data_IF_645407995156
#
_entry.id   IF_645407995156
#
_cell.length_a   1.000
_cell.length_b   1.000
_cell.length_c   1.000
_cell.angle_alpha   90.00
_cell.angle_beta   90.00
_cell.angle_gamma   90.00
#
_symmetry.space_group_name_H-M   'P 1'
#
loop_
_entity.id
_entity.type
_entity.pdbx_description
1 polymer ?
#
# COMPACT_ATOMS: atom_id res chain seq x y z
N UNK A 1 -37.67 39.35 33.00
CA UNK A 1 -36.56 39.69 32.32
C UNK A 1 -36.55 39.80 30.84
N UNK A 2 -35.53 40.34 30.10
CA UNK A 2 -35.54 40.28 28.60
C UNK A 2 -34.31 39.74 28.08
N UNK A 3 -33.92 39.26 26.72
CA UNK A 3 -32.77 38.48 26.79
C UNK A 3 -32.68 38.66 25.28
N UNK A 4 -31.64 39.52 25.08
CA UNK A 4 -31.58 40.31 23.24
C UNK A 4 -30.59 39.57 22.86
N UNK A 5 -30.74 38.87 21.27
CA UNK A 5 -29.67 38.50 20.50
C UNK A 5 -29.58 39.02 19.29
N UNK A 6 -28.08 39.67 18.98
CA UNK A 6 -28.20 40.29 17.58
C UNK A 6 -27.91 39.58 16.63
N UNK A 7 -29.07 39.74 15.47
CA UNK A 7 -29.20 39.09 14.15
C UNK A 7 -29.02 38.09 13.77
N UNK A 8 -29.69 37.49 12.91
CA UNK A 8 -30.26 36.08 12.39
C UNK A 8 -28.99 34.91 12.21
N UNK A 9 -28.40 34.85 13.66
CA UNK A 9 -27.52 33.37 13.02
C UNK A 9 -28.61 32.42 13.98
N UNK A 10 -29.10 33.18 15.23
CA UNK A 10 -29.42 32.39 15.85
C UNK A 10 -30.77 32.41 16.11
N UNK A 11 -32.49 31.43 16.50
CA UNK A 11 -33.07 31.62 16.24
C UNK A 11 -33.90 31.65 17.19
N UNK A 12 -34.36 32.10 18.31
CA UNK A 12 -35.49 31.52 19.41
C UNK A 12 -36.61 31.12 18.98
N UNK A 13 -36.77 30.04 19.79
CA UNK A 13 -38.37 29.09 19.24
C UNK A 13 -38.59 28.99 20.73
N UNK A 14 -37.90 28.79 21.44
CA UNK A 14 -39.23 28.39 22.92
C UNK A 14 -38.32 29.48 23.98
N UNK A 15 -39.10 29.46 24.96
CA UNK A 15 -38.82 30.10 26.52
C UNK A 15 -39.89 29.02 27.21
N UNK A 16 -39.24 28.24 28.37
CA UNK A 16 -40.22 27.34 29.17
C UNK A 16 -39.24 27.51 30.24
N UNK A 17 -39.86 27.60 31.33
CA UNK A 17 -40.17 27.36 32.88
C UNK A 17 -38.57 26.93 33.03
N UNK A 18 -37.28 27.19 33.47
CA UNK A 18 -36.47 26.94 34.46
C UNK A 18 -36.48 25.74 35.64
N UNK A 19 -35.93 25.41 35.71
CA UNK A 19 -35.94 24.03 36.88
C UNK A 19 -36.68 24.45 38.17
N UNK A 20 -36.19 25.52 38.90
CA UNK A 20 -36.84 26.48 40.25
C UNK A 20 -38.29 26.76 40.07
N UNK A 21 -37.86 27.11 38.58
CA UNK A 21 -39.66 28.19 38.50
C UNK A 21 -40.87 26.90 37.85
N UNK A 22 -40.60 25.73 37.20
CA UNK A 22 -41.28 24.56 37.33
C UNK A 22 -41.60 24.17 38.56
N UNK A 23 -40.61 24.19 39.59
CA UNK A 23 -41.06 23.28 40.94
C UNK A 23 -41.62 24.26 42.02
N UNK A 24 -42.08 25.47 41.49
CA UNK A 24 -43.22 26.57 42.42
C UNK A 24 -44.62 25.76 42.58
N UNK A 25 -44.81 25.65 43.63
CA UNK A 25 -46.28 25.54 43.77
C UNK A 25 -46.59 23.88 44.09
N UNK A 26 -45.24 23.59 44.66
CA UNK A 26 -45.40 22.24 44.93
C UNK A 26 -44.79 21.17 43.54
N UNK A 27 -43.88 21.72 42.41
CA UNK A 27 -44.39 21.04 41.40
C UNK A 27 -45.18 21.67 40.25
N UNK A 28 -46.53 22.30 40.67
CA UNK A 28 -47.60 22.72 39.91
C UNK A 28 -47.01 23.69 38.74
N UNK A 29 -45.90 24.35 39.13
CA UNK A 29 -45.35 25.40 38.32
C UNK A 29 -45.97 27.20 38.77
N UNK A 30 -45.40 28.01 37.85
CA UNK A 30 -45.64 29.13 38.44
C UNK A 30 -47.19 29.65 38.32
N UNK A 31 -47.83 30.26 38.94
CA UNK A 31 -49.29 30.94 39.18
C UNK A 31 -49.54 31.74 38.15
N UNK A 32 -48.63 32.34 37.72
CA UNK A 32 -48.60 33.39 36.31
C UNK A 32 -47.35 33.10 35.70
N UNK A 33 -47.43 32.66 34.30
CA UNK A 33 -46.27 32.75 33.02
C UNK A 33 -46.77 33.61 31.87
N UNK A 34 -45.59 34.05 31.32
CA UNK A 34 -45.53 35.11 30.10
C UNK A 34 -44.67 34.89 29.68
N UNK A 35 -44.70 34.36 28.09
CA UNK A 35 -43.48 34.14 27.86
C UNK A 35 -43.54 34.62 26.05
N UNK A 36 -42.85 35.68 25.79
CA UNK A 36 -42.89 36.13 24.52
C UNK A 36 -41.42 35.52 23.72
N UNK A 37 -41.30 35.12 22.64
CA UNK A 37 -40.18 34.67 21.90
C UNK A 37 -40.26 35.85 20.51
N UNK A 38 -40.66 37.03 20.72
CA UNK A 38 -40.36 37.81 19.67
C UNK A 38 -41.11 38.98 20.10
N UNK A 39 -40.51 39.93 20.94
CA UNK A 39 -40.63 40.64 21.59
C UNK A 39 -40.39 42.17 20.52
N UNK A 40 -41.26 43.14 20.77
CA UNK A 40 -41.09 44.21 19.87
C UNK A 40 -39.79 45.10 20.64
N UNK A 41 -39.22 45.99 19.65
CA UNK A 41 -37.74 46.35 20.03
C UNK A 41 -36.69 45.25 19.73
N UNK A 42 -36.75 44.14 19.22
CA UNK A 42 -35.85 43.09 18.82
C UNK A 42 -35.47 41.74 19.18
N UNK A 43 -34.76 41.68 18.14
CA UNK A 43 -34.37 40.00 17.92
C UNK A 43 -33.94 39.65 19.90
N UNK A 44 -35.06 38.61 20.22
CA UNK A 44 -34.82 38.03 21.56
C UNK A 44 -35.69 37.62 22.09
N UNK A 45 -35.95 37.53 23.62
CA UNK A 45 -37.10 37.07 24.23
C UNK A 45 -37.49 37.69 25.50
N UNK A 46 -38.65 37.77 25.85
CA UNK A 46 -39.21 38.17 27.15
C UNK A 46 -39.68 36.88 28.17
N UNK A 47 -39.20 37.07 29.66
CA UNK A 47 -40.02 35.76 30.49
C UNK A 47 -40.44 36.54 31.82
N UNK A 48 -41.78 36.71 31.63
CA UNK A 48 -42.21 37.20 33.23
C UNK A 48 -42.69 35.98 33.76
N UNK A 49 -42.21 35.86 35.18
CA UNK A 49 -43.42 35.07 36.15
C UNK A 49 -44.03 35.25 37.65
N UNK A 50 -44.79 34.71 37.81
CA UNK A 50 -45.21 35.02 39.37
C UNK A 50 -45.08 33.16 40.27
N UNK A 51 -44.24 33.18 40.99
CA UNK A 51 -43.90 31.94 41.51
C UNK A 51 -45.88 31.44 41.89
N UNK A 52 -46.05 32.42 43.42
CA UNK A 52 -47.31 31.98 44.20
C UNK A 52 -47.63 33.87 44.25
N UNK A 53 -49.30 33.50 44.12
CA UNK A 53 -50.24 34.22 44.63
C UNK A 53 -50.25 34.59 46.17
N UNK A 54 -50.41 33.44 46.69
CA UNK A 54 -50.95 32.76 47.60
C UNK A 54 -49.87 32.44 49.28
N UNK A 55 -50.10 32.51 50.12
CA UNK A 55 -49.21 31.79 51.14
C UNK A 55 -49.45 30.38 51.52
N UNK A 56 -48.34 29.90 51.60
CA UNK A 56 -47.19 29.96 52.14
C UNK A 56 -45.98 30.60 50.51
N UNK A 57 -45.92 31.83 50.40
CA UNK A 57 -44.99 31.99 48.77
C UNK A 57 -43.68 31.42 48.59
N UNK A 58 -43.73 30.98 47.36
CA UNK A 58 -42.55 30.47 46.99
C UNK A 58 -41.54 31.47 46.72
N UNK A 59 -40.54 31.36 46.91
CA UNK A 59 -39.50 32.35 46.78
C UNK A 59 -38.08 30.93 45.74
N UNK A 60 -37.27 32.03 44.98
CA UNK A 60 -36.25 31.73 43.74
C UNK A 60 -35.10 30.98 45.31
N UNK A 61 -34.26 29.66 45.61
CA UNK A 61 -33.35 29.95 46.94
C UNK A 61 -32.39 30.65 46.83
N UNK A 62 -31.54 30.86 47.83
CA UNK A 62 -30.23 31.57 47.89
C UNK A 62 -28.96 30.95 47.33
N UNK A 63 -28.51 31.38 46.53
CA UNK A 63 -27.34 30.88 46.08
C UNK A 63 -27.46 30.77 44.65
N UNK A 64 -26.73 30.20 43.53
CA UNK A 64 -26.11 30.47 42.39
C UNK A 64 -26.74 29.06 41.93
N UNK A 65 -26.65 28.67 40.32
CA UNK A 65 -27.13 27.53 39.62
C UNK A 65 -28.79 27.49 40.04
N UNK A 66 -29.33 28.20 40.17
CA UNK A 66 -31.08 28.79 40.02
C UNK A 66 -31.75 29.05 38.61
N UNK A 67 -31.68 28.13 38.01
CA UNK A 67 -32.70 28.39 36.69
C UNK A 67 -33.74 28.31 36.91
N UNK A 68 -33.69 29.71 36.05
CA UNK A 68 -35.05 30.67 36.14
C UNK A 68 -35.88 30.27 34.70
N UNK A 69 -35.24 30.26 34.05
CA UNK A 69 -36.10 30.26 32.65
C UNK A 69 -35.20 29.00 31.65
N UNK A 70 -35.46 28.62 30.64
CA UNK A 70 -34.84 27.97 29.30
C UNK A 70 -35.02 28.66 27.76
N UNK A 71 -34.47 29.05 27.61
CA UNK A 71 -34.10 29.88 26.38
C UNK A 71 -33.30 29.40 25.44
N UNK A 72 -35.20 28.29 24.45
CA UNK A 72 -34.23 27.62 22.93
C UNK A 72 -33.71 27.72 21.82
N UNK A 73 -32.98 27.88 21.30
CA UNK A 73 -32.26 28.09 20.18
C UNK A 73 -32.09 27.13 19.14
N UNK A 74 -32.65 27.73 17.95
CA UNK A 74 -32.09 26.81 16.89
C UNK A 74 -31.12 28.11 16.05
N UNK A 75 -29.66 27.00 15.80
CA UNK A 75 -29.03 27.70 14.18
C UNK A 75 -29.89 27.87 13.21
N UNK A 76 -29.63 29.10 12.83
CA UNK A 76 -30.19 30.01 10.94
C UNK A 76 -29.29 28.87 10.15
N UNK A 77 -29.83 28.94 8.95
CA UNK A 77 -29.10 28.37 7.64
C UNK A 77 -28.02 29.26 7.40
N UNK A 78 -28.14 30.76 7.35
CA UNK A 78 -27.14 31.51 7.63
C UNK A 78 -25.68 31.72 8.56
N UNK A 79 -26.01 30.57 9.68
CA UNK A 79 -24.71 30.33 11.15
C UNK A 79 -23.51 29.99 9.95
N UNK A 80 -23.01 30.89 9.58
CA UNK A 80 -21.31 30.28 9.38
C UNK A 80 -20.88 29.61 10.68
N UNK A 81 -20.15 28.54 10.39
CA UNK A 81 -19.55 27.70 11.67
C UNK A 81 -17.91 28.59 12.23
N UNK A 82 -17.88 28.29 13.60
CA UNK A 82 -17.21 29.02 14.39
C UNK A 82 -17.75 30.72 14.87
N UNK A 83 -18.66 30.76 14.32
CA UNK A 83 -19.13 32.60 15.04
C UNK A 83 -19.96 31.85 15.94
N UNK A 84 -19.21 33.23 16.78
CA UNK A 84 -20.00 33.44 18.41
C UNK A 84 -20.66 34.68 18.21
N UNK A 85 -21.89 34.32 19.04
CA UNK A 85 -23.14 35.71 18.91
C UNK A 85 -22.80 35.69 20.67
N UNK A 86 -23.36 37.19 21.41
CA UNK A 86 -23.85 37.70 22.33
C UNK A 86 -25.28 37.33 22.94
N UNK A 87 -25.45 37.02 23.93
CA UNK A 87 -26.85 37.09 24.86
C UNK A 87 -27.07 37.80 25.93
N UNK A 88 -27.68 38.99 25.27
CA UNK A 88 -27.65 40.00 26.26
C UNK A 88 -28.93 40.00 27.22
N UNK A 89 -28.73 40.32 28.11
CA UNK A 89 -29.42 41.12 29.49
C UNK A 89 -30.43 42.32 28.84
N UNK A 90 -31.66 42.35 28.20
CA UNK A 90 -32.41 43.58 27.51
C UNK A 90 -33.19 44.02 28.72
N UNK A 91 -33.73 45.00 29.26
CA UNK A 91 -34.42 45.83 29.41
C UNK A 91 -35.64 46.99 28.24
N UNK A 92 -35.40 46.80 26.74
CA UNK A 92 -35.77 47.48 26.23
C UNK A 92 -36.65 46.59 25.04
N UNK A 93 -36.51 45.25 25.55
CA UNK A 93 -37.53 44.14 25.12
C UNK A 93 -38.79 44.60 25.34
N UNK A 94 -39.97 44.41 24.53
CA UNK A 94 -41.70 44.35 24.52
C UNK A 94 -42.09 46.00 24.45
N UNK A 95 -43.64 45.81 24.80
CA UNK A 95 -44.27 47.10 24.46
C UNK A 95 -45.94 46.58 25.21
N UNK A 96 -45.34 47.32 26.71
CA UNK A 96 -44.22 48.41 27.21
C UNK A 96 -42.77 47.31 27.36
N UNK A 97 -41.76 47.93 27.35
CA UNK A 97 -40.42 47.29 27.73
C UNK A 97 -40.43 46.57 29.08
N UNK A 98 -39.66 45.50 29.11
CA UNK A 98 -40.06 44.18 29.85
C UNK A 98 -38.75 44.43 31.00
N UNK A 99 -38.38 45.49 32.13
CA UNK A 99 -37.57 45.35 32.63
C UNK A 99 -37.02 44.19 33.60
N UNK A 100 -35.93 43.98 33.62
CA UNK A 100 -35.40 42.88 34.33
C UNK A 100 -35.33 43.00 35.48
N UNK A 101 -36.20 42.44 36.47
CA UNK A 101 -36.56 42.92 37.41
C UNK A 101 -36.79 41.31 38.37
N UNK A 102 -36.67 41.61 39.93
CA UNK A 102 -36.74 40.14 41.00
C UNK A 102 -37.71 40.68 41.98
N UNK A 103 -38.33 40.02 42.47
CA UNK A 103 -39.42 40.45 44.09
C UNK A 103 -38.84 39.66 44.82
N UNK A 104 -38.29 40.03 45.93
CA UNK A 104 -37.39 39.38 46.93
C UNK A 104 -38.29 39.23 48.15
N UNK A 105 -39.32 38.25 48.71
CA UNK A 105 -40.46 38.60 49.93
C UNK A 105 -38.83 38.22 50.83
N UNK A 106 -39.06 38.97 52.21
CA UNK A 106 -38.41 38.49 53.55
C UNK A 106 -39.43 39.00 54.81
N UNK A 107 -40.02 37.58 55.28
CA UNK A 107 -41.01 37.54 55.91
C UNK A 107 -42.45 38.20 55.54
N UNK A 108 -42.66 39.47 56.09
CA UNK A 108 -43.71 39.93 55.63
C UNK A 108 -43.82 41.37 54.56
N UNK A 109 -42.39 41.50 54.22
CA UNK A 109 -42.24 42.70 53.50
C UNK A 109 -41.66 42.01 51.76
N UNK A 110 -41.93 42.51 50.91
CA UNK A 110 -41.87 42.54 49.56
C UNK A 110 -40.83 43.86 48.95
N UNK A 111 -39.86 43.43 48.48
CA UNK A 111 -38.87 44.50 47.81
C UNK A 111 -38.44 44.25 46.36
N UNK A 112 -38.95 44.76 45.12
CA UNK A 112 -38.74 44.58 43.86
C UNK A 112 -36.51 45.10 43.75
N UNK A 113 -36.01 44.56 43.54
CA UNK A 113 -35.05 44.80 42.71
C UNK A 113 -34.39 44.62 41.35
N UNK A 114 -33.33 44.97 41.04
CA UNK A 114 -32.80 45.00 39.75
C UNK A 114 -31.73 44.63 40.24
N UNK A 115 -31.23 43.13 39.61
CA UNK A 115 -29.95 42.43 39.21
C UNK A 115 -29.00 42.72 38.55
N UNK A 116 -27.39 41.81 38.88
CA UNK A 116 -26.80 42.79 38.37
C UNK A 116 -26.93 41.64 37.14
N UNK A 117 -26.61 42.08 35.61
CA UNK A 117 -26.54 41.23 34.58
C UNK A 117 -25.25 40.82 34.12
N UNK A 118 -25.53 39.99 34.17
CA UNK A 118 -23.87 39.36 33.06
C UNK A 118 -24.47 38.13 32.26
N UNK A 119 -24.20 38.63 30.75
CA UNK A 119 -24.35 38.57 29.69
C UNK A 119 -23.57 37.10 29.50
N UNK A 120 -23.87 35.99 28.76
CA UNK A 120 -23.59 35.37 27.63
C UNK A 120 -23.15 35.47 26.41
N UNK A 121 -22.76 34.05 25.71
CA UNK A 121 -22.55 34.17 24.28
C UNK A 121 -23.14 32.45 24.08
N UNK A 122 -23.19 32.16 22.71
CA UNK A 122 -23.54 30.80 22.34
C UNK A 122 -22.29 31.12 21.07
N UNK A 123 -21.70 29.83 20.77
CA UNK A 123 -20.66 29.37 19.38
C UNK A 123 -21.78 28.76 18.26
N UNK A 124 -21.57 28.80 17.22
CA UNK A 124 -21.65 27.57 15.97
C UNK A 124 -20.83 26.80 15.95
N UNK A 125 -21.06 25.46 16.05
CA UNK A 125 -19.96 24.45 15.65
C UNK A 125 -19.81 24.29 14.99
N UNK A 126 -18.36 23.68 14.37
CA UNK A 126 -17.77 23.62 13.06
C UNK A 126 -17.80 22.43 13.18
N UNK A 127 -19.05 21.71 11.97
CA UNK A 127 -18.97 20.08 11.80
C UNK A 127 -17.98 19.41 11.22
N UNK A 128 -17.87 18.70 11.73
CA UNK A 128 -16.60 17.25 11.40
C UNK A 128 -16.88 16.99 10.34
N UNK A 129 -15.52 16.58 9.55
CA UNK A 129 -15.92 15.38 8.34
C UNK A 129 -16.21 14.32 8.80
N UNK A 130 -16.49 13.76 7.08
CA UNK A 130 -17.57 12.55 7.60
C UNK A 130 -17.08 11.53 6.38
N UNK A 131 -17.20 10.08 6.75
CA UNK A 131 -16.95 9.15 5.38
C UNK A 131 -15.44 9.24 5.49
N UNK A 132 -14.69 9.68 5.96
CA UNK A 132 -12.89 9.17 6.06
C UNK A 132 -12.64 8.09 5.29
N UNK A 133 -11.85 7.72 4.26
CA UNK A 133 -11.53 6.68 4.14
C UNK A 133 -10.22 6.70 3.43
N UNK A 134 -9.06 5.41 3.81
CA UNK A 134 -8.20 5.47 3.74
C UNK A 134 -7.46 4.61 2.47
N UNK A 135 -6.77 4.38 1.24
CA UNK A 135 -6.44 3.21 0.49
C UNK A 135 -4.95 3.95 0.29
N UNK A 136 -4.18 2.27 -0.38
CA UNK A 136 -3.01 1.96 -0.95
C UNK A 136 -3.54 2.49 -2.28
N UNK A 137 -3.11 3.21 -3.50
CA UNK A 137 -3.11 4.17 -4.74
C UNK A 137 -1.83 2.67 -5.41
N UNK A 138 -0.48 2.96 -5.02
CA UNK A 138 0.16 2.42 -5.62
C UNK A 138 1.09 2.32 -4.45
N UNK A 139 1.76 1.17 -4.20
CA UNK A 139 2.21 0.19 -3.37
C UNK A 139 4.44 0.02 -3.05
N UNK A 140 4.81 0.96 -4.50
CA UNK A 140 5.48 1.34 -4.62
C UNK A 140 5.92 2.97 -5.22
N UNK A 141 5.32 3.65 -4.56
CA UNK A 141 5.34 4.91 -4.67
C UNK A 141 6.06 5.46 -5.58
N UNK A 142 5.32 5.50 -6.89
CA UNK A 142 5.32 6.45 -8.08
C UNK A 142 6.71 6.52 -8.64
N UNK A 143 7.64 5.59 -8.61
CA UNK A 143 8.86 6.27 -8.63
C UNK A 143 10.21 7.24 -7.81
N UNK A 144 9.73 6.14 -6.30
CA UNK A 144 10.46 6.96 -5.13
C UNK A 144 12.17 5.85 -5.93
N UNK A 145 13.29 6.79 -5.29
CA UNK A 145 14.49 6.18 -5.36
C UNK A 145 14.81 4.83 -4.62
N UNK A 146 14.50 4.50 -3.35
CA UNK A 146 13.59 3.28 -3.06
C UNK A 146 12.59 2.81 -2.96
N UNK A 147 11.88 1.67 -3.73
CA UNK A 147 10.80 1.17 -4.21
C UNK A 147 10.32 0.24 -3.47
N UNK A 148 9.74 0.21 -2.97
CA UNK A 148 8.62 -0.92 -1.99
C UNK A 148 8.99 -0.80 -0.63
N UNK A 149 9.68 0.31 -0.45
CA UNK A 149 9.52 1.22 1.40
C UNK A 149 8.95 2.13 1.30
N UNK A 150 8.20 2.61 0.83
CA UNK A 150 6.73 3.64 0.90
C UNK A 150 5.82 3.52 -0.20
N UNK A 151 4.60 3.58 0.16
CA UNK A 151 3.74 3.76 -0.76
C UNK A 151 2.74 5.27 -0.83
N UNK A 152 2.31 5.20 -2.19
CA UNK A 152 1.40 6.52 -2.57
C UNK A 152 -0.19 5.93 -1.79
N UNK A 153 -0.55 6.57 -0.85
CA UNK A 153 -1.82 6.39 0.12
C UNK A 153 -2.81 7.38 -0.49
N UNK A 154 -4.24 7.03 -0.81
CA UNK A 154 -5.00 8.42 -1.26
C UNK A 154 -6.00 8.44 -0.15
N UNK A 155 -6.49 9.49 0.18
CA UNK A 155 -7.45 9.99 1.49
C UNK A 155 -8.34 10.32 0.64
N UNK A 156 -9.85 9.91 1.15
CA UNK A 156 -11.09 11.03 0.71
C UNK A 156 -11.81 10.82 1.84
N UNK A 157 -13.01 11.81 2.20
CA UNK A 157 -13.90 12.32 2.31
C UNK A 157 -15.11 13.62 2.27
N UNK A 158 -16.05 13.72 2.90
CA UNK A 158 -17.10 14.22 2.62
C UNK A 158 -17.27 15.43 3.87
N UNK A 159 -17.11 16.96 3.51
CA UNK A 159 -17.08 18.30 4.04
C UNK A 159 -18.31 18.43 4.58
N UNK A 160 -19.07 18.23 6.29
CA UNK A 160 -20.19 18.52 6.36
C UNK A 160 -20.54 20.02 6.82
N UNK A 161 -19.49 20.89 6.27
CA UNK A 161 -19.57 22.63 6.37
C UNK A 161 -18.58 22.98 5.46
N UNK A 162 -18.31 24.53 5.99
CA UNK A 162 -17.99 25.30 5.40
C UNK A 162 -16.37 25.56 5.84
N UNK A 163 -15.38 24.79 5.41
CA UNK A 163 -13.76 25.30 6.16
C UNK A 163 -13.49 26.22 5.63
N UNK A 164 -12.17 27.09 5.94
CA UNK A 164 -11.06 27.75 5.50
C UNK A 164 -10.20 27.08 4.97
N UNK A 165 -9.55 25.33 5.98
CA UNK A 165 -8.89 24.80 5.20
C UNK A 165 -9.23 23.72 6.01
N UNK A 166 -9.01 22.41 6.12
CA UNK A 166 -8.73 20.87 5.98
C UNK A 166 -7.68 20.62 6.15
N UNK A 167 -7.70 19.82 7.74
CA UNK A 167 -6.61 19.20 8.28
C UNK A 167 -6.02 17.71 8.00
N UNK A 168 -5.11 17.38 7.72
CA UNK A 168 -4.83 16.13 7.66
C UNK A 168 -4.26 15.26 8.65
N UNK A 169 -4.33 14.50 9.72
CA UNK A 169 -4.01 14.26 11.26
C UNK A 169 -3.41 12.77 11.20
N UNK A 170 -1.93 12.44 10.95
CA UNK A 170 -1.40 10.81 11.51
C UNK A 170 -1.76 10.62 12.95
N UNK A 171 -1.51 9.31 13.05
CA UNK A 171 -1.12 8.70 14.69
C UNK A 171 -1.51 10.37 15.76
N UNK A 172 -2.99 10.70 15.64
CA UNK A 172 -3.83 11.64 16.27
C UNK A 172 -2.71 12.73 17.07
N UNK A 173 -1.87 13.45 16.41
CA UNK A 173 -1.16 14.51 16.61
C UNK A 173 -1.68 15.49 15.72
N UNK A 174 -3.26 16.30 16.53
CA UNK A 174 -3.51 17.68 15.92
C UNK A 174 -2.30 18.80 15.88
N UNK A 175 -1.50 18.69 16.71
CA UNK A 175 -0.66 19.85 16.71
C UNK A 175 0.00 19.44 16.00
N UNK A 176 0.09 19.27 14.84
CA UNK A 176 1.68 19.11 13.72
C UNK A 176 0.32 17.95 12.70
N UNK A 177 -0.42 18.84 12.01
CA UNK A 177 -0.70 18.36 10.78
C UNK A 177 0.10 17.62 10.01
N UNK A 178 -0.29 15.95 8.95
CA UNK A 178 0.79 16.10 8.06
C UNK A 178 0.65 16.55 6.51
N UNK A 179 -0.33 17.37 6.41
CA UNK A 179 -0.82 18.39 5.48
C UNK A 179 -2.01 19.13 6.36
N UNK A 180 -1.75 20.28 5.25
CA UNK A 180 -3.09 21.71 5.35
C UNK A 180 -3.68 21.60 4.01
N UNK A 181 -4.85 21.51 3.56
CA UNK A 181 -5.40 21.62 2.40
C UNK A 181 -6.69 22.84 2.13
N UNK A 182 -7.08 23.66 1.11
CA UNK A 182 -7.93 23.98 1.03
C UNK A 182 -9.03 23.76 1.66
N UNK A 183 -10.25 24.87 2.24
CA UNK A 183 -11.11 24.25 2.79
C UNK A 183 -12.33 23.46 1.91
N UNK A 184 -11.87 23.46 0.74
CA UNK A 184 -12.69 22.78 -0.26
C UNK A 184 -12.40 21.58 -0.33
N UNK A 185 -11.01 20.91 0.11
CA UNK A 185 -10.72 19.72 -0.48
C UNK A 185 -11.64 18.97 0.20
N UNK A 186 -11.97 17.40 -0.46
CA UNK A 186 -12.67 16.33 0.03
C UNK A 186 -11.33 15.04 -0.16
N UNK A 187 -10.36 15.03 -0.71
CA UNK A 187 -9.20 14.14 -0.90
C UNK A 187 -8.09 14.76 -0.91
N UNK A 188 -6.93 14.09 -0.63
CA UNK A 188 -5.58 14.43 -0.64
C UNK A 188 -4.46 12.80 -0.98
N UNK A 189 -3.60 12.92 -1.55
CA UNK A 189 -2.99 11.88 -1.61
C UNK A 189 -1.04 12.34 -0.52
N UNK A 190 -0.62 11.10 -0.31
CA UNK A 190 0.16 11.40 0.29
C UNK A 190 1.22 10.14 0.47
N UNK A 191 2.77 10.31 0.07
CA UNK A 191 3.59 9.31 0.26
C UNK A 191 4.31 8.67 1.80
N UNK A 192 3.82 7.36 2.31
CA UNK A 192 4.28 7.09 3.21
C UNK A 192 4.74 6.56 3.38
N UNK A 193 6.17 6.05 4.42
CA UNK A 193 6.84 4.85 4.46
C UNK A 193 6.14 3.47 5.01
N UNK A 194 6.59 2.42 5.18
CA UNK A 194 5.94 1.33 6.21
C UNK A 194 5.77 1.46 7.39
N UNK A 195 5.13 1.50 7.66
CA UNK A 195 4.80 1.63 9.34
C UNK A 195 3.43 1.23 9.38
N UNK A 196 2.40 1.66 10.72
CA UNK A 196 0.75 1.41 10.65
C UNK A 196 0.53 3.12 11.13
N UNK A 197 -0.64 3.77 10.22
CA UNK A 197 -1.11 4.87 10.35
C UNK A 197 -2.09 5.04 10.87
N UNK A 198 -2.56 5.78 11.58
CA UNK A 198 -4.65 6.37 11.54
C UNK A 198 -4.80 7.62 11.72
N UNK A 199 -5.56 8.26 10.30
CA UNK A 199 -5.72 9.13 10.13
C UNK A 199 -6.89 9.59 10.62
N UNK A 200 -7.19 11.08 11.07
CA UNK A 200 -8.26 11.69 11.06
C UNK A 200 -8.36 12.76 10.22
N UNK A 201 -9.29 13.64 10.11
CA UNK A 201 -9.53 14.80 8.94
C UNK A 201 -10.50 16.03 9.87
N UNK A 202 -9.65 17.26 10.49
CA UNK A 202 -10.43 18.12 10.89
C UNK A 202 -10.99 18.94 10.25
N UNK A 203 -11.99 19.92 9.70
CA UNK A 203 -12.16 21.04 9.18
C UNK A 203 -11.96 22.18 10.22
N UNK A 204 -11.59 23.40 9.84
CA UNK A 204 -10.63 24.82 10.33
C UNK A 204 -12.02 25.48 9.50
N UNK A 205 -12.90 26.72 10.90
CA UNK A 205 -13.38 27.76 9.93
C UNK A 205 -13.52 28.83 11.37
N UNK A 206 -12.75 29.95 10.77
CA UNK A 206 -12.73 31.18 11.65
C UNK A 206 -12.05 30.91 12.95
N UNK A 207 -10.81 29.51 12.66
CA UNK A 207 -10.06 29.51 13.67
C UNK A 207 -10.43 28.83 14.52
N UNK A 208 -11.54 28.27 14.53
CA UNK A 208 -12.17 26.88 15.33
C UNK A 208 -11.85 25.66 14.74
N UNK A 209 -11.70 25.15 14.65
CA UNK A 209 -11.51 23.30 14.69
C UNK A 209 -12.66 22.59 15.09
N UNK A 210 -12.94 21.83 14.23
CA UNK A 210 -14.50 20.80 14.26
C UNK A 210 -13.38 19.73 15.50
N UNK A 211 -15.04 18.88 16.10
CA UNK A 211 -14.32 17.23 16.52
C UNK A 211 -13.69 17.06 15.34
N UNK A 212 -12.90 15.58 15.50
CA UNK A 212 -12.48 14.68 14.37
C UNK A 212 -13.58 14.08 13.89
N UNK A 213 -13.15 13.90 12.91
CA UNK A 213 -13.57 13.02 11.56
C UNK A 213 -13.91 11.27 12.58
N UNK A 214 -14.17 10.62 11.30
CA UNK A 214 -14.41 8.75 12.04
C UNK A 214 -12.44 8.44 11.32
N UNK A 215 -12.25 7.66 12.10
CA UNK A 215 -10.51 7.29 11.89
C UNK A 215 -10.41 6.07 10.73
N UNK A 216 -8.99 6.62 10.17
CA UNK A 216 -9.15 5.61 9.11
C UNK A 216 -7.72 5.10 9.21
N UNK A 217 -7.85 3.71 9.46
CA UNK A 217 -6.40 2.79 10.10
C UNK A 217 -5.71 2.32 8.47
N UNK A 218 -4.56 2.35 8.30
CA UNK A 218 -3.86 1.45 7.10
C UNK A 218 -2.42 1.05 7.47
N UNK A 219 -2.21 -0.18 7.13
CA UNK A 219 -0.88 -0.95 7.76
C UNK A 219 -0.75 -0.89 6.05
N UNK A 220 0.84 -0.04 5.99
CA UNK A 220 1.36 -0.05 4.99
C UNK A 220 2.77 -1.15 5.14
N UNK A 221 3.09 -2.07 4.28
CA UNK A 221 4.00 -3.36 4.33
C UNK A 221 4.51 -3.31 3.33
N UNK A 222 5.89 -3.93 3.03
CA UNK A 222 7.05 -4.02 1.75
C UNK A 222 6.11 -4.93 0.98
N UNK A 223 6.36 -4.38 -0.09
CA UNK A 223 5.52 -5.49 -1.44
C UNK A 223 6.64 -6.83 -0.79
N UNK A 224 6.01 -7.99 -0.89
CA UNK A 224 7.11 -9.11 -1.23
C UNK A 224 7.80 -9.34 -2.61
N UNK A 225 8.99 -9.85 -2.18
CA UNK A 225 9.32 -10.32 -3.53
C UNK A 225 9.51 -11.84 -3.94
N UNK A 226 9.10 -12.08 -5.25
CA UNK A 226 9.15 -13.42 -5.53
C UNK A 226 9.81 -14.56 -5.06
N UNK A 227 9.28 -15.56 -4.91
CA UNK A 227 10.13 -16.39 -4.44
C UNK A 227 11.11 -17.31 -5.49
N UNK A 228 12.19 -17.97 -5.67
CA UNK A 228 12.99 -18.39 -6.62
C UNK A 228 11.97 -18.58 -7.83
N UNK A 229 12.55 -18.82 -9.06
CA UNK A 229 11.72 -19.88 -9.96
C UNK A 229 12.31 -21.41 -9.76
N UNK A 230 11.03 -22.03 -10.46
CA UNK A 230 11.35 -23.46 -10.21
C UNK A 230 11.46 -24.16 -11.56
N UNK A 231 11.91 -25.28 -11.48
CA UNK A 231 12.54 -25.98 -12.89
C UNK A 231 13.48 -25.36 -13.90
N UNK A 232 14.13 -25.10 -13.46
CA UNK A 232 14.64 -24.05 -14.13
C UNK A 232 15.86 -25.03 -15.16
N UNK A 233 15.62 -25.21 -16.61
CA UNK A 233 16.68 -26.10 -17.34
C UNK A 233 17.30 -25.15 -18.38
N UNK A 234 18.50 -25.89 -18.87
CA UNK A 234 19.52 -25.34 -19.57
C UNK A 234 19.58 -26.42 -20.84
N UNK A 235 19.47 -25.86 -21.85
CA UNK A 235 19.07 -26.62 -23.13
C UNK A 235 20.20 -25.59 -23.99
N UNK A 236 21.41 -26.35 -23.98
CA UNK A 236 22.75 -25.46 -25.26
C UNK A 236 22.98 -25.97 -26.41
N UNK A 237 22.72 -25.74 -27.69
CA UNK A 237 23.34 -25.99 -29.44
C UNK A 237 24.84 -25.42 -28.98
N UNK A 238 25.30 -26.85 -28.79
CA UNK A 238 26.63 -27.05 -29.30
C UNK A 238 27.32 -26.38 -30.30
N UNK A 239 27.26 -25.89 -31.17
CA UNK A 239 27.51 -25.38 -32.43
C UNK A 239 27.71 -23.93 -32.03
N UNK A 240 26.17 -23.02 -31.88
CA UNK A 240 26.51 -22.00 -31.78
C UNK A 240 26.69 -21.34 -30.10
N UNK A 241 26.55 -22.10 -29.03
CA UNK A 241 26.70 -21.44 -27.57
C UNK A 241 25.16 -21.25 -27.21
N UNK A 242 24.06 -20.82 -27.89
CA UNK A 242 22.36 -20.35 -27.82
C UNK A 242 22.22 -21.22 -27.06
N UNK A 243 22.10 -21.28 -25.70
CA UNK A 243 21.27 -21.59 -24.66
C UNK A 243 20.08 -21.35 -24.66
N UNK A 244 19.16 -22.17 -24.71
CA UNK A 244 17.56 -22.34 -24.29
C UNK A 244 17.32 -22.19 -22.61
N UNK A 245 17.07 -21.41 -22.16
CA UNK A 245 16.48 -21.56 -20.72
C UNK A 245 15.52 -21.54 -20.57
N UNK A 246 14.79 -22.48 -19.51
CA UNK A 246 13.23 -22.51 -19.42
C UNK A 246 13.38 -22.77 -17.76
N UNK A 247 11.85 -21.89 -17.62
CA UNK A 247 11.56 -21.92 -16.15
C UNK A 247 10.12 -22.11 -15.61
N UNK A 248 9.77 -22.07 -14.75
CA UNK A 248 8.41 -21.49 -14.04
C UNK A 248 8.31 -20.81 -13.08
N UNK A 249 8.02 -19.45 -13.49
CA UNK A 249 7.63 -18.72 -11.75
C UNK A 249 7.06 -18.95 -10.92
N UNK A 250 7.37 -18.11 -9.70
CA UNK A 250 6.52 -18.90 -8.29
C UNK A 250 5.57 -17.97 -8.27
N UNK A 251 5.08 -16.94 -9.05
CA UNK A 251 3.95 -15.95 -8.77
C UNK A 251 3.94 -15.12 -9.85
N UNK A 252 2.66 -14.14 -9.78
CA UNK A 252 2.81 -12.88 -10.89
C UNK A 252 4.47 -11.95 -10.74
N UNK A 253 5.26 -11.80 -11.75
CA UNK A 253 6.62 -11.20 -12.09
C UNK A 253 6.36 -9.72 -13.08
N UNK A 254 6.90 -9.01 -12.46
CA UNK A 254 6.61 -7.51 -13.73
C UNK A 254 8.01 -7.64 -14.65
N UNK A 255 9.23 -8.46 -14.10
CA UNK A 255 10.02 -8.14 -15.00
C UNK A 255 11.13 -9.91 -14.48
N UNK A 256 12.21 -10.12 -15.17
CA UNK A 256 13.01 -11.70 -14.85
C UNK A 256 14.33 -11.10 -15.48
N UNK A 257 14.99 -10.90 -14.78
CA UNK A 257 16.56 -10.95 -15.26
C UNK A 257 17.61 -12.58 -15.24
N UNK A 258 17.99 -12.91 -16.11
CA UNK A 258 18.67 -14.13 -16.56
C UNK A 258 20.16 -13.40 -16.43
N UNK A 259 21.01 -14.15 -16.05
CA UNK A 259 22.56 -14.04 -15.18
C UNK A 259 23.68 -14.78 -16.12
N UNK A 260 24.69 -15.05 -16.57
CA UNK A 260 25.43 -16.07 -16.72
C UNK A 260 27.04 -15.73 -15.73
N UNK A 261 27.18 -16.53 -14.98
CA UNK A 261 28.03 -16.18 -14.26
C UNK A 261 27.34 -15.53 -13.00
N UNK A 262 26.70 -14.98 -12.64
CA UNK A 262 26.49 -13.15 -11.85
C UNK A 262 26.38 -12.48 -12.61
N UNK A 263 26.91 -12.32 -14.29
CA UNK A 263 27.08 -11.05 -14.67
C UNK A 263 25.36 -10.91 -15.33
N UNK A 264 24.86 -9.90 -15.47
CA UNK A 264 22.83 -10.26 -16.09
C UNK A 264 23.52 -10.34 -17.81
N UNK A 265 23.03 -10.93 -18.42
CA UNK A 265 22.65 -11.19 -19.31
C UNK A 265 21.30 -10.20 -20.09
N UNK A 266 20.39 -10.97 -19.55
CA UNK A 266 19.35 -10.17 -19.96
C UNK A 266 18.11 -9.70 -18.91
N UNK A 267 17.46 -8.81 -19.21
CA UNK A 267 16.37 -8.52 -18.55
C UNK A 267 15.11 -8.83 -19.50
N UNK A 268 13.76 -9.65 -19.37
CA UNK A 268 12.83 -9.90 -19.50
C UNK A 268 11.67 -9.15 -19.56
N UNK A 269 10.67 -8.89 -19.96
CA UNK A 269 9.33 -8.94 -19.40
C UNK A 269 8.77 -9.30 -18.75
N UNK A 270 7.34 -8.63 -17.98
CA UNK A 270 7.05 -9.57 -17.39
C UNK A 270 6.29 -11.07 -17.55
N UNK A 271 5.85 -11.89 -16.44
CA UNK A 271 5.66 -12.93 -16.58
C UNK A 271 6.74 -14.24 -17.86
N UNK A 272 7.36 -13.81 -17.96
CA UNK A 272 8.49 -14.58 -19.52
C UNK A 272 9.23 -15.94 -18.68
N UNK A 273 9.09 -16.99 -19.10
CA UNK A 273 9.18 -18.12 -18.78
C UNK A 273 10.23 -19.11 -19.66
N UNK A 274 10.97 -18.37 -20.51
CA UNK A 274 11.93 -18.58 -21.65
C UNK A 274 13.05 -17.80 -22.27
N UNK A 275 14.18 -17.86 -22.09
CA UNK A 275 14.83 -17.02 -23.02
C UNK A 275 16.35 -17.67 -23.26
N UNK A 276 16.91 -17.30 -24.66
CA UNK A 276 17.82 -17.87 -25.28
C UNK A 276 18.91 -17.05 -24.84
N UNK A 277 19.62 -17.26 -24.30
CA UNK A 277 21.67 -16.84 -23.83
C UNK A 277 22.92 -17.17 -24.96
N UNK A 278 23.59 -16.35 -25.52
CA UNK A 278 24.78 -17.25 -25.86
C UNK A 278 25.50 -17.38 -24.85
N UNK A 279 26.10 -18.52 -24.36
CA UNK A 279 27.27 -18.49 -24.14
C UNK A 279 28.76 -18.91 -24.72
N UNK A 280 29.67 -18.68 -23.92
CA UNK A 280 31.14 -18.32 -24.50
C UNK A 280 31.46 -19.57 -25.44
N UNK A 281 33.12 -19.85 -25.20
CA UNK A 281 33.99 -21.39 -25.46
C UNK A 281 33.06 -22.02 -24.77
N UNK A 282 33.76 -23.60 -24.87
CA UNK A 282 33.99 -24.76 -24.46
C UNK A 282 34.19 -24.48 -22.36
N UNK A 283 33.16 -24.93 -22.10
CA UNK A 283 33.10 -25.25 -20.44
C UNK A 283 31.72 -24.81 -19.98
N UNK A 284 31.72 -25.50 -18.12
CA UNK A 284 30.83 -24.93 -17.85
C UNK A 284 29.97 -23.76 -17.17
N UNK A 285 28.70 -23.13 -17.34
CA UNK A 285 28.15 -21.95 -17.66
C UNK A 285 27.15 -22.22 -16.28
N UNK A 286 26.96 -21.25 -14.93
CA UNK A 286 26.02 -20.94 -14.20
C UNK A 286 24.70 -20.22 -14.55
N UNK A 287 23.94 -20.08 -15.48
CA UNK A 287 22.71 -19.91 -15.47
C UNK A 287 21.80 -19.52 -14.70
N UNK A 288 21.40 -18.38 -14.05
CA UNK A 288 20.37 -17.91 -13.09
C UNK A 288 19.46 -17.19 -13.38
N UNK A 289 18.61 -17.55 -13.16
CA UNK A 289 17.15 -16.29 -13.42
C UNK A 289 16.24 -16.36 -11.73
N UNK A 290 15.62 -14.63 -11.85
CA UNK A 290 15.44 -14.70 -10.83
C UNK A 290 13.76 -13.29 -11.37
N UNK A 291 13.20 -13.42 -10.56
CA UNK A 291 11.83 -12.66 -11.18
C UNK A 291 12.00 -11.18 -9.81
N UNK A 292 11.48 -9.86 -10.21
CA UNK A 292 11.11 -8.90 -9.73
C UNK A 292 9.47 -8.77 -9.02
N UNK A 293 9.17 -8.23 -8.16
CA UNK A 293 8.04 -7.86 -7.86
C UNK A 293 7.54 -6.73 -8.18
N UNK A 294 6.13 -6.03 -8.62
CA UNK A 294 5.64 -4.70 -8.90
C UNK A 294 6.43 -3.50 -9.05
N UNK A 295 6.66 -3.89 -8.15
CA UNK A 295 8.04 -2.71 -7.54
C UNK A 295 9.47 -2.91 -8.06
N UNK A 296 9.74 -3.53 -8.68
CA UNK A 296 11.24 -3.63 -9.45
C UNK A 296 12.01 -4.22 -8.70
N UNK A 297 11.85 -4.88 -7.33
CA UNK A 297 12.79 -5.49 -6.72
C UNK A 297 12.51 -7.42 -6.76
N UNK A 298 14.01 -7.54 -7.06
CA UNK A 298 14.33 -8.97 -7.39
C UNK A 298 14.33 -9.57 -6.17
N UNK A 299 13.59 -11.00 -6.22
CA UNK A 299 13.78 -12.27 -5.57
C UNK A 299 14.84 -13.08 -5.46
N UNK A 300 15.16 -14.39 -5.02
CA UNK A 300 16.36 -15.18 -5.03
C UNK A 300 15.94 -15.41 -6.08
N UNK A 301 17.19 -16.04 -6.70
CA UNK A 301 17.15 -16.66 -8.01
C UNK A 301 17.18 -18.53 -7.88
N UNK A 302 16.91 -19.08 -9.22
CA UNK A 302 17.51 -20.35 -9.21
C UNK A 302 18.58 -20.76 -10.51
N UNK A 303 19.17 -21.62 -10.89
CA UNK A 303 20.11 -21.67 -11.51
C UNK A 303 20.31 -23.46 -12.45
N UNK A 304 20.53 -22.63 -13.38
CA UNK A 304 21.25 -24.34 -14.10
C UNK A 304 22.52 -24.58 -14.71
N UNK A 305 23.04 -25.79 -14.78
CA UNK A 305 24.31 -25.90 -15.51
C UNK A 305 24.29 -26.12 -16.94
N UNK A 306 24.56 -24.73 -17.62
CA UNK A 306 25.23 -25.34 -19.49
C UNK A 306 26.37 -25.63 -19.14
N UNK A 307 26.47 -26.82 -20.08
CA UNK A 307 28.13 -27.10 -20.40
C UNK A 307 28.02 -26.84 -21.73
N UNK A 308 29.29 -26.57 -21.92
CA UNK A 308 29.40 -26.58 -23.81
C UNK A 308 30.68 -27.18 -23.94
N UNK A 309 30.66 -28.58 -24.51
CA UNK A 309 31.36 -29.42 -24.81
C UNK A 309 32.99 -28.77 -26.10
N UNK A 310 33.97 -29.30 -25.76
CA UNK A 310 34.88 -29.39 -27.24
C UNK A 310 34.40 -30.13 -28.13
N UNK A 311 34.56 -29.45 -29.64
CA UNK A 311 34.58 -30.20 -31.02
C UNK A 311 35.42 -31.23 -30.64
N UNK A 312 35.16 -32.21 -31.75
CA UNK A 312 36.13 -33.36 -31.61
C UNK A 312 36.07 -33.52 -32.92
N UNK A 313 36.72 -35.14 -33.29
CA UNK A 313 36.61 -35.35 -34.15
C UNK A 313 36.64 -37.00 -33.78
N UNK A 314 35.32 -37.42 -34.19
CA UNK A 314 35.13 -39.14 -33.87
C UNK A 314 35.55 -40.05 -34.44
N UNK A 315 36.16 -40.80 -33.99
CA UNK A 315 37.36 -42.29 -34.12
C UNK A 315 38.96 -41.49 -34.31
N UNK A 316 38.85 -40.24 -34.06
CA UNK A 316 40.25 -39.81 -33.23
C UNK A 316 40.66 -39.74 -31.86
N UNK A 317 41.14 -41.21 -31.36
CA UNK A 317 41.38 -41.31 -29.94
C UNK A 317 42.24 -40.72 -29.83
N UNK A 318 43.33 -40.68 -30.20
CA UNK A 318 44.79 -40.41 -29.99
C UNK A 318 44.67 -38.83 -30.28
N UNK A 319 43.80 -38.13 -30.69
CA UNK A 319 43.68 -36.88 -30.97
C UNK A 319 45.19 -35.95 -32.30
N UNK A 320 45.17 -36.77 -32.83
CA UNK A 320 46.10 -36.59 -34.06
C UNK A 320 46.16 -35.71 -35.11
N UNK A 321 44.09 -35.33 -35.17
CA UNK A 321 43.80 -35.17 -36.34
C UNK A 321 43.16 -36.07 -37.51
N UNK A 322 43.53 -37.36 -37.07
CA UNK A 322 43.75 -38.55 -38.47
C UNK A 322 42.82 -39.60 -37.39
N UNK A 323 42.26 -40.30 -38.45
CA UNK A 323 41.95 -41.29 -37.83
C UNK A 323 42.22 -42.53 -38.59
N UNK A 324 43.21 -43.44 -37.78
CA UNK A 324 44.08 -44.88 -38.41
C UNK A 324 43.98 -45.79 -37.42
N UNK A 325 45.07 -46.37 -37.20
CA UNK A 325 45.18 -47.70 -36.45
C UNK A 325 45.92 -47.73 -35.35
N UNK A 326 46.54 -45.95 -34.89
CA UNK A 326 46.62 -45.56 -33.78
C UNK A 326 45.69 -45.13 -32.75
N UNK A 327 44.31 -45.36 -33.74
CA UNK A 327 42.83 -44.46 -32.65
C UNK A 327 42.43 -46.06 -31.92
N UNK A 328 42.06 -47.11 -32.29
CA UNK A 328 41.61 -48.25 -31.96
C UNK A 328 42.54 -48.65 -30.85
N UNK A 329 43.62 -48.65 -31.02
CA UNK A 329 44.86 -49.10 -29.95
C UNK A 329 44.76 -48.16 -28.97
N UNK A 330 44.60 -46.92 -28.40
CA UNK A 330 44.84 -45.68 -27.50
C UNK A 330 43.35 -46.64 -27.03
N UNK A 331 41.80 -46.89 -27.87
CA UNK A 331 40.78 -47.38 -26.88
C UNK A 331 41.05 -48.55 -26.31
N UNK A 332 42.30 -49.66 -26.66
CA UNK A 332 42.22 -50.31 -26.50
C UNK A 332 43.17 -50.06 -25.21
N UNK A 333 43.89 -49.55 -25.12
CA UNK A 333 44.74 -48.70 -23.90
C UNK A 333 43.99 -48.42 -22.73
N UNK A 334 42.85 -47.31 -22.75
CA UNK A 334 41.65 -47.26 -22.24
C UNK A 334 41.10 -48.04 -21.68
N UNK A 335 40.50 -49.22 -22.02
CA UNK A 335 39.33 -49.82 -21.60
C UNK A 335 40.17 -51.36 -20.92
N UNK A 336 41.33 -51.43 -21.37
CA UNK A 336 42.05 -52.08 -20.44
C UNK A 336 43.54 -52.37 -20.31
N UNK A 337 44.17 -51.46 -20.74
CA UNK A 337 45.88 -50.98 -20.38
C UNK A 337 45.83 -49.88 -19.28
N UNK A 338 44.61 -49.67 -18.25
CA UNK A 338 44.87 -48.39 -17.77
C UNK A 338 45.45 -46.98 -18.19
N UNK A 339 45.03 -46.97 -19.54
CA UNK A 339 45.10 -45.40 -20.67
C UNK A 339 43.87 -44.57 -20.21
N UNK A 340 44.33 -43.03 -20.56
CA UNK A 340 43.24 -42.14 -20.09
C UNK A 340 43.13 -41.92 -22.04
N UNK A 341 41.31 -41.48 -22.15
CA UNK A 341 40.73 -40.69 -22.98
C UNK A 341 40.51 -39.30 -22.84
N UNK A 342 41.19 -38.46 -23.45
CA UNK A 342 40.47 -36.98 -22.90
C UNK A 342 39.50 -36.34 -23.82
N UNK A 343 38.77 -37.06 -24.55
CA UNK A 343 37.62 -36.73 -24.77
C UNK A 343 36.86 -38.44 -25.34
N UNK A 344 35.96 -38.53 -24.51
CA UNK A 344 35.20 -39.83 -24.78
C UNK A 344 34.34 -40.09 -25.84
N UNK A 345 34.07 -38.75 -26.33
CA UNK A 345 33.05 -38.77 -27.50
C UNK A 345 34.36 -39.42 -28.47
N UNK A 346 34.89 -38.65 -28.84
CA UNK A 346 35.98 -39.49 -29.85
C UNK A 346 36.33 -40.89 -30.29
N UNK A 347 36.21 -41.60 -28.92
CA UNK A 347 36.14 -43.07 -28.09
C UNK A 347 34.64 -43.72 -28.83
N UNK A 348 33.60 -42.72 -28.61
CA UNK A 348 32.33 -43.68 -28.81
C UNK A 348 32.14 -43.30 -30.49
N UNK A 349 32.59 -44.42 -30.51
CA UNK A 349 32.87 -44.85 -32.54
C UNK A 349 30.92 -44.72 -33.10
N UNK A 350 30.59 -46.44 -32.77
CA UNK A 350 29.59 -46.54 -33.21
C UNK A 350 28.40 -45.14 -32.37
N UNK A 351 28.63 -44.01 -31.90
CA UNK A 351 27.48 -43.04 -31.32
C UNK A 351 26.50 -44.20 -30.61
N UNK A 352 26.77 -45.06 -29.56
CA UNK A 352 25.58 -45.88 -28.67
C UNK A 352 25.57 -45.08 -27.22
N UNK A 353 26.23 -43.91 -26.95
CA UNK A 353 26.55 -43.38 -25.64
C UNK A 353 27.48 -44.02 -24.59
N UNK A 354 28.82 -45.08 -25.39
CA UNK A 354 29.22 -45.78 -24.01
C UNK A 354 30.54 -46.11 -24.99
N UNK A 355 31.47 -45.70 -24.44
CA UNK A 355 33.19 -46.63 -25.18
C UNK A 355 33.53 -47.78 -24.34
N UNK A 356 33.42 -48.64 -25.53
CA UNK A 356 33.41 -49.71 -25.23
C UNK A 356 34.31 -50.97 -26.17
N UNK A 357 34.16 -52.07 -25.87
CA UNK A 357 34.98 -52.87 -27.12
C UNK A 357 34.39 -52.85 -28.56
N UNK A 358 33.02 -52.45 -28.56
CA UNK A 358 32.10 -52.72 -29.76
C UNK A 358 32.81 -51.38 -30.67
N UNK A 359 33.39 -50.31 -30.21
CA UNK A 359 33.70 -49.17 -30.48
C UNK A 359 35.10 -49.38 -31.50
N UNK A 360 35.85 -49.88 -30.70
CA UNK A 360 37.34 -50.87 -31.13
C UNK A 360 37.14 -51.49 -32.50
N UNK A 361 36.33 -52.51 -32.51
CA UNK A 361 35.61 -53.29 -33.54
C UNK A 361 35.08 -52.36 -34.88
N UNK A 362 34.16 -51.41 -34.44
CA UNK A 362 33.81 -50.69 -35.16
C UNK A 362 34.81 -49.79 -35.92
N UNK A 363 35.75 -49.19 -35.02
CA UNK A 363 36.65 -48.27 -35.39
C UNK A 363 37.51 -49.17 -36.74
N UNK A 364 37.91 -50.17 -36.38
CA UNK A 364 38.76 -51.09 -37.04
C UNK A 364 37.94 -51.61 -38.62
N UNK A 365 37.11 -51.23 -38.39
CA UNK A 365 35.82 -52.56 -39.18
C UNK A 365 35.64 -51.01 -40.72
N UNK A 366 36.06 -49.80 -40.28
CA UNK A 366 36.08 -48.65 -40.57
C UNK A 366 36.91 -48.76 -41.69
N UNK A 367 38.16 -48.58 -40.79
CA UNK A 367 39.84 -48.15 -41.01
C UNK A 367 40.08 -49.56 -42.10
N UNK A 368 39.98 -50.19 -41.67
CA UNK A 368 40.15 -51.83 -43.34
C UNK A 368 39.27 -52.03 -44.26
N UNK A 369 37.77 -51.31 -43.80
CA UNK A 369 37.06 -51.34 -45.37
C UNK A 369 36.33 -52.44 -45.26
N UNK A 370 36.15 -53.27 -43.65
CA UNK A 370 34.85 -54.52 -43.71
C UNK A 370 34.51 -54.78 -43.63
N UNK A 371 32.75 -55.61 -44.54
CA UNK A 371 31.86 -55.06 -44.52
C UNK A 371 30.86 -55.75 -43.05
N UNK A 372 29.87 -54.92 -42.46
CA UNK A 372 28.95 -55.45 -41.55
C UNK A 372 27.84 -55.37 -42.01
N UNK A 373 27.11 -56.28 -42.31
CA UNK A 373 25.52 -56.22 -42.80
C UNK A 373 25.73 -55.93 -44.15
N UNK A 374 26.65 -56.11 -45.07
CA UNK A 374 26.40 -56.16 -46.16
C UNK A 374 27.22 -55.04 -46.95
N UNK A 375 27.75 -53.45 -46.11
CA UNK A 375 27.95 -52.19 -46.61
C UNK A 375 29.06 -52.26 -45.53
N UNK A 376 30.37 -51.49 -45.71
CA UNK A 376 31.38 -50.76 -45.20
C UNK A 376 30.68 -49.61 -43.85
N UNK A 377 30.53 -50.16 -42.45
CA UNK A 377 29.88 -49.07 -41.74
C UNK A 377 31.04 -47.63 -42.13
N UNK A 378 30.13 -46.45 -41.80
CA UNK A 378 30.66 -44.71 -41.98
C UNK A 378 30.58 -44.64 -40.31
N UNK A 379 32.15 -43.75 -40.18
CA UNK A 379 31.78 -43.40 -38.87
C UNK A 379 30.52 -42.21 -38.81
N UNK A 380 29.89 -42.11 -37.76
CA UNK A 380 28.54 -41.14 -37.66
C UNK A 380 29.49 -39.65 -37.39
N UNK A 381 28.87 -38.79 -37.60
CA UNK A 381 29.43 -37.37 -37.48
C UNK A 381 29.34 -36.84 -35.71
N UNK A 382 30.72 -36.21 -35.40
CA UNK A 382 31.34 -35.64 -36.18
C UNK A 382 32.43 -36.11 -37.02
N UNK A 383 32.56 -36.53 -38.33
CA UNK A 383 34.03 -37.30 -38.70
C UNK A 383 34.42 -36.55 -39.97
N UNK A 384 35.69 -36.58 -39.70
CA UNK A 384 36.90 -36.14 -40.34
C UNK A 384 36.89 -34.31 -40.53
N UNK A 385 35.88 -33.96 -39.99
CA UNK A 385 36.59 -32.47 -39.60
C UNK A 385 35.80 -32.47 -37.96
N UNK A 386 36.15 -31.48 -37.26
CA UNK A 386 35.73 -31.09 -35.94
C UNK A 386 34.24 -30.56 -36.39
N UNK A 387 33.76 -31.07 -35.00
CA UNK A 387 32.41 -30.80 -35.10
C UNK A 387 31.54 -31.21 -33.38
N UNK A 388 30.17 -30.50 -32.81
CA UNK A 388 29.92 -31.06 -32.04
C UNK A 388 29.50 -32.31 -31.97
N UNK A 389 29.08 -33.17 -31.35
CA UNK A 389 28.24 -34.38 -30.71
C UNK A 389 26.75 -34.01 -31.87
N UNK A 390 26.05 -34.85 -32.80
CA UNK A 390 24.95 -34.09 -32.71
C UNK A 390 23.75 -34.62 -32.24
N UNK A 391 24.05 -35.44 -31.79
CA UNK A 391 23.23 -36.82 -30.97
C UNK A 391 24.01 -36.55 -28.98
N UNK A 392 23.86 -35.50 -28.70
CA UNK A 392 24.15 -35.36 -27.48
C UNK A 392 23.73 -36.98 -26.14
N UNK A 393 25.21 -37.21 -25.58
CA UNK A 393 24.77 -37.79 -24.73
C UNK A 393 25.57 -37.61 -23.28
N UNK A 394 25.87 -38.76 -22.76
CA UNK A 394 26.18 -38.60 -21.05
C UNK A 394 27.93 -38.33 -20.90
N UNK A 395 28.33 -39.05 -22.02
CA UNK A 395 30.13 -38.65 -22.24
C UNK A 395 30.87 -37.48 -22.62
N UNK A 396 31.66 -37.03 -21.86
CA UNK A 396 32.08 -35.74 -22.48
C UNK A 396 33.48 -35.77 -23.23
N UNK A 397 33.69 -34.36 -23.46
CA UNK A 397 34.69 -34.42 -24.38
C UNK A 397 35.42 -33.11 -23.83
N UNK A 398 36.53 -33.39 -22.98
CA UNK A 398 37.08 -32.71 -21.52
C UNK A 398 38.07 -32.05 -22.92
N UNK A 399 39.18 -32.32 -23.03
CA UNK A 399 40.10 -31.90 -24.04
C UNK A 399 39.82 -32.39 -25.74
N UNK A 400 40.40 -32.12 -26.79
CA UNK A 400 40.17 -32.62 -28.09
C UNK A 400 41.19 -31.48 -29.05
N UNK A 401 42.63 -31.82 -28.78
CA UNK A 401 43.64 -31.11 -29.55
C UNK A 401 43.60 -31.19 -31.15
N UNK A 402 43.27 -32.27 -31.43
CA UNK A 402 43.12 -32.27 -32.91
C UNK A 402 42.01 -31.44 -33.83
N UNK A 403 41.74 -30.45 -32.74
CA UNK A 403 41.06 -28.94 -33.85
C UNK A 403 41.74 -27.89 -33.61
N UNK A 404 41.98 -27.08 -34.35
CA UNK A 404 42.63 -25.89 -34.98
C UNK A 404 42.62 -24.95 -34.11
#
# INVERSE_FOLDING_TARGET
MGLAHTGGLVNLTAIEAGAVTAASNGGAGPDFEFTDVNPAGGPGGTYGVILSFGAPLDEIPVGSGNEIALFNYNCAASAEPGSVRTLDFSDALGSPPVATIISIVSGTTSASRIPIKVSGSVSVGTPAPSGLTCSVLDPCAGGSPDPGSSSLVQLSWTNEGTYDEVQVIANSNPNSPVQVLAGTATSTTLVLPVDNFVFIVLGVRNTVVSADSNSCGLNIVTTPVPDAPTGVTCSVDQVTGDTTVNWTNSGTVSAVDVSINGTLAATLGAGSTSAVVTIGGPGSYNICVRGANECGEFGAESCCTAVRDNFFIRNDMNQDGGSNIADPVAALNYLFGGGVLACLKSGDVNDDGSVNIADVVFSLNVIFGIPSGGSVPTVPDPAGACGPDPTPDALTCDSFNGCP
#
